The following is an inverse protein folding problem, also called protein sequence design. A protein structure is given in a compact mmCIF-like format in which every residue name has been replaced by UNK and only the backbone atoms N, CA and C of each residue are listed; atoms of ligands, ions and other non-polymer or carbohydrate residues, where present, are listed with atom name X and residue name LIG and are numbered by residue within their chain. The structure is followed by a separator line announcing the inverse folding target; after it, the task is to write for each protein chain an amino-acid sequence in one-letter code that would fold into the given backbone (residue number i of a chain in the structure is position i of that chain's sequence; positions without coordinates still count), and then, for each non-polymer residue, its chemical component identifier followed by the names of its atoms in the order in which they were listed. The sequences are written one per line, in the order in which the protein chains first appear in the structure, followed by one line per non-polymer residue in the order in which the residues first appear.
data_IF_203093636988
#
_entry.id   IF_203093636988
#
_cell.length_a   1.000
_cell.length_b   1.000
_cell.length_c   1.000
_cell.angle_alpha   90.00
_cell.angle_beta   90.00
_cell.angle_gamma   90.00
#
_symmetry.space_group_name_H-M   'P 1'
#
loop_
_entity.id
_entity.type
_entity.pdbx_description
1 polymer ?
#
# COMPACT_ATOMS: atom_id res chain seq x y z
N UNK A 1 11.02 5.74 -13.93
CA UNK A 1 11.26 4.75 -12.88
C UNK A 1 10.54 3.33 -13.26
N UNK A 2 11.25 1.98 -13.18
CA UNK A 2 10.52 1.12 -12.59
C UNK A 2 10.76 0.25 -11.35
N UNK A 3 9.91 -0.43 -11.16
CA UNK A 3 9.92 -1.13 -9.46
C UNK A 3 9.77 -2.30 -9.79
N UNK A 4 10.43 -3.27 -9.47
CA UNK A 4 10.15 -4.81 -9.68
C UNK A 4 10.84 -5.39 -8.72
N UNK A 5 10.53 -6.18 -7.55
CA UNK A 5 11.05 -6.43 -6.17
C UNK A 5 10.37 -7.76 -5.90
N UNK A 6 11.10 -8.68 -5.12
CA UNK A 6 10.82 -10.22 -4.80
C UNK A 6 10.67 -9.73 -3.42
N UNK A 7 9.20 -10.27 -3.07
CA UNK A 7 9.11 -10.19 -1.20
C UNK A 7 10.21 -11.19 -0.59
N UNK A 8 10.39 -10.75 0.66
CA UNK A 8 11.27 -11.44 1.42
C UNK A 8 10.54 -13.13 1.83
N UNK A 9 9.59 -12.41 2.21
CA UNK A 9 8.42 -14.07 2.34
C UNK A 9 7.45 -13.87 0.96
N UNK A 10 7.78 -14.61 0.16
CA UNK A 10 7.09 -14.67 -1.05
C UNK A 10 5.35 -15.38 -0.96
N UNK A 11 3.92 -14.64 -1.58
CA UNK A 11 3.27 -15.33 -1.34
C UNK A 11 3.74 -16.96 -2.13
N UNK A 12 2.64 -17.75 -1.58
CA UNK A 12 2.06 -19.11 -2.37
C UNK A 12 1.50 -18.93 -3.96
N UNK A 13 2.18 -18.88 -4.85
CA UNK A 13 1.24 -18.80 -6.31
C UNK A 13 0.37 -19.78 -6.21
N UNK A 14 0.07 -21.00 -5.74
CA UNK A 14 -0.89 -22.09 -5.82
C UNK A 14 -1.69 -21.41 -4.51
N UNK A 15 -1.87 -20.51 -4.02
CA UNK A 15 -2.96 -20.23 -2.85
C UNK A 15 -3.62 -18.62 -3.78
N UNK A 16 -2.75 -18.13 -4.74
CA UNK A 16 -3.64 -16.96 -5.17
C UNK A 16 -5.14 -17.38 -5.90
N UNK A 17 -6.04 -16.81 -5.82
CA UNK A 17 -7.58 -16.83 -6.22
C UNK A 17 -8.17 -15.69 -6.76
N UNK A 18 -8.97 -16.02 -7.52
CA UNK A 18 -9.65 -14.94 -7.99
C UNK A 18 -11.03 -14.55 -7.11
N UNK A 19 -10.66 -13.19 -6.34
CA UNK A 19 -11.72 -12.57 -5.20
C UNK A 19 -12.31 -11.40 -5.54
N UNK A 20 -13.38 -10.67 -5.04
CA UNK A 20 -13.67 -9.79 -5.69
C UNK A 20 -13.15 -8.19 -4.89
N UNK A 21 -13.43 -7.14 -5.42
CA UNK A 21 -12.82 -6.11 -5.11
C UNK A 21 -13.12 -5.12 -5.83
N UNK A 22 -13.17 -4.20 -4.59
CA UNK A 22 -14.52 -2.39 -4.55
C UNK A 22 -13.37 -1.80 -5.28
N UNK A 23 -13.48 -1.22 -6.51
CA UNK A 23 -12.97 -0.10 -6.81
C UNK A 23 -13.30 1.39 -5.64
N UNK A 24 -13.12 2.20 -6.15
CA UNK A 24 -12.77 3.89 -5.75
C UNK A 24 -14.29 4.47 -6.04
N UNK A 25 -14.62 3.94 -7.38
CA UNK A 25 -16.24 4.33 -7.77
C UNK A 25 -17.62 3.42 -7.37
N UNK A 26 -17.09 2.52 -6.53
CA UNK A 26 -17.97 1.36 -6.12
C UNK A 26 -18.20 0.39 -6.33
N UNK A 27 -17.97 0.11 -8.38
CA UNK A 27 -17.65 -1.00 -9.21
C UNK A 27 -17.04 -2.13 -8.36
N UNK A 28 -17.51 -3.39 -8.73
CA UNK A 28 -16.70 -4.76 -8.14
C UNK A 28 -16.09 -5.45 -9.32
N UNK A 29 -14.71 -5.48 -9.08
CA UNK A 29 -13.98 -6.73 -10.40
C UNK A 29 -13.29 -7.79 -9.40
N UNK A 30 -13.25 -8.80 -10.50
CA UNK A 30 -12.34 -9.82 -10.14
C UNK A 30 -10.97 -9.86 -10.20
N UNK A 31 -9.97 -9.94 -9.35
CA UNK A 31 -8.70 -9.50 -8.68
C UNK A 31 -7.76 -10.48 -8.54
N UNK A 32 -6.93 -11.06 -8.47
CA UNK A 32 -6.32 -12.24 -8.59
C UNK A 32 -5.79 -11.91 -7.38
N UNK A 33 -5.96 -12.60 -5.94
CA UNK A 33 -5.92 -12.02 -4.80
C UNK A 33 -4.92 -13.01 -4.26
N UNK A 34 -3.33 -12.99 -4.10
CA UNK A 34 -2.84 -13.14 -2.84
C UNK A 34 -3.19 -13.44 -1.75
N UNK A 35 -2.47 -14.47 -1.30
CA UNK A 35 -3.12 -14.89 0.17
C UNK A 35 -1.85 -15.83 1.08
N UNK A 36 -2.22 -15.73 2.26
CA UNK A 36 -1.36 -16.41 3.50
C UNK A 36 -0.82 -15.59 4.37
N UNK A 37 -0.45 -16.39 5.44
CA UNK A 37 -0.01 -16.02 6.65
C UNK A 37 1.57 -16.12 6.57
N UNK A 38 2.20 -14.89 7.15
CA UNK A 38 3.74 -14.95 6.87
C UNK A 38 4.35 -13.69 8.00
N UNK A 39 5.38 -13.51 8.52
CA UNK A 39 5.87 -12.56 9.24
C UNK A 39 5.81 -11.10 8.66
N UNK A 40 5.41 -10.16 8.97
CA UNK A 40 4.63 -8.58 8.50
C UNK A 40 4.40 -7.85 9.66
N UNK A 41 5.40 -6.64 9.50
CA UNK A 41 4.96 -5.16 10.62
C UNK A 41 3.21 -4.98 9.79
N UNK A 42 2.23 -5.16 11.32
CA UNK A 42 0.99 -4.91 10.91
C UNK A 42 0.80 -3.95 12.05
N UNK A 43 -0.38 -3.09 12.25
CA UNK A 43 -0.85 -2.08 12.88
C UNK A 43 -2.63 -1.84 12.88
N UNK A 44 -3.57 -1.74 13.55
CA UNK A 44 -5.25 -1.90 13.32
C UNK A 44 -4.59 -0.97 14.34
N UNK A 45 -5.29 0.38 14.27
CA UNK A 45 -5.89 1.61 14.67
C UNK A 45 -7.41 1.65 14.13
N UNK A 46 -8.05 2.61 15.44
CA UNK A 46 -9.55 3.12 14.75
C UNK A 46 -9.73 3.30 13.22
N UNK A 47 -10.25 2.75 12.67
CA UNK A 47 -10.36 3.02 11.07
C UNK A 47 -9.65 2.79 10.17
N UNK A 48 -8.41 2.02 10.98
CA UNK A 48 -7.00 2.25 9.80
C UNK A 48 -6.80 0.64 9.56
N UNK A 49 -6.09 -0.30 9.14
CA UNK A 49 -5.05 -1.35 9.19
C UNK A 49 -3.73 -1.02 8.38
N UNK A 50 -2.67 -1.01 9.23
CA UNK A 50 -1.14 -0.82 7.95
C UNK A 50 -0.71 -1.72 8.21
N UNK A 51 -0.05 -2.33 6.94
CA UNK A 51 0.37 -3.15 6.92
C UNK A 51 2.63 -3.09 5.99
N UNK A 52 2.88 -3.69 7.08
CA UNK A 52 5.05 -3.12 5.99
C UNK A 52 4.98 -4.86 5.42
N UNK A 53 4.91 -5.37 4.67
CA UNK A 53 5.97 -6.24 3.96
C UNK A 53 7.21 -6.37 3.28
N UNK A 54 8.69 -6.25 3.83
CA UNK A 54 9.49 -6.18 3.26
C UNK A 54 9.83 -6.90 1.77
N UNK A 55 10.78 -6.54 1.07
CA UNK A 55 11.10 -7.26 -0.04
C UNK A 55 12.40 -7.84 0.17
N UNK A 56 13.04 -8.61 -0.57
CA UNK A 56 14.06 -9.09 -0.63
C UNK A 56 15.77 -8.30 -0.39
N UNK A 57 16.40 -9.22 0.97
CA UNK A 57 17.37 -8.04 1.77
C UNK A 57 17.21 -6.78 2.24
N UNK A 58 15.29 -6.45 2.71
CA UNK A 58 14.97 -5.80 3.78
C UNK A 58 15.36 -4.44 3.72
N UNK A 59 15.72 -3.93 2.78
CA UNK A 59 16.19 -2.18 2.90
C UNK A 59 15.39 -1.16 2.16
N UNK A 60 14.07 -2.12 1.60
CA UNK A 60 13.41 -1.48 1.01
C UNK A 60 11.36 -2.58 1.63
N UNK A 61 10.80 -1.68 2.06
CA UNK A 61 9.09 -2.36 2.18
C UNK A 61 8.42 -1.92 1.20
N UNK A 62 7.32 -2.62 0.96
CA UNK A 62 6.13 -2.08 0.40
C UNK A 62 5.25 -1.92 1.73
N UNK A 63 4.31 -0.88 1.86
CA UNK A 63 3.48 -0.47 2.81
C UNK A 63 2.47 -0.17 2.34
N UNK A 64 1.49 -1.02 2.89
CA UNK A 64 -0.55 -0.67 2.92
C UNK A 64 -1.14 -0.35 3.73
N UNK A 65 -1.64 1.09 2.97
CA UNK A 65 -2.91 1.46 4.27
C UNK A 65 -3.71 1.44 4.06
N UNK A 66 -4.89 0.58 4.39
CA UNK A 66 -5.99 0.07 4.51
C UNK A 66 -7.78 0.88 5.21
N UNK A 67 -7.99 1.93 4.81
CA UNK A 67 -9.28 2.35 5.94
C UNK A 67 -10.01 1.39 5.87
N UNK A 68 -10.61 1.10 7.33
CA UNK A 68 -11.27 0.42 7.73
C UNK A 68 -13.34 0.66 6.53
N UNK A 69 -13.36 1.46 5.71
CA UNK A 69 -14.65 1.59 5.37
C UNK A 69 -14.24 1.22 3.58
N UNK A 70 -15.43 0.71 3.29
CA UNK A 70 -15.09 0.74 1.88
C UNK A 70 -14.93 2.43 0.55
N UNK A 71 -15.73 3.24 1.02
CA UNK A 71 -15.31 4.32 0.69
C UNK A 71 -14.64 5.17 1.50
N UNK A 72 -13.78 4.59 2.30
CA UNK A 72 -13.04 5.63 3.44
C UNK A 72 -11.40 6.16 3.11
N UNK A 73 -11.58 5.73 1.79
CA UNK A 73 -10.00 6.13 0.82
C UNK A 73 -9.91 7.78 0.76
N UNK A 74 -10.69 8.29 0.48
CA UNK A 74 -10.63 9.80 -0.08
C UNK A 74 -10.17 10.61 1.62
N UNK A 75 -10.88 10.29 2.58
CA UNK A 75 -10.68 10.33 3.91
C UNK A 75 -9.71 10.39 4.57
N UNK A 76 -8.88 9.11 4.61
CA UNK A 76 -7.58 8.58 5.06
C UNK A 76 -6.32 9.54 4.09
N UNK A 77 -6.73 10.16 2.32
CA UNK A 77 -6.05 10.74 1.87
C UNK A 77 -5.91 12.00 2.72
N UNK A 78 -6.73 12.63 2.60
CA UNK A 78 -7.35 13.98 3.34
C UNK A 78 -6.04 14.28 4.93
N UNK A 79 -6.83 12.86 5.49
CA UNK A 79 -6.14 13.19 6.73
C UNK A 79 -4.96 12.82 6.93
N UNK A 80 -4.11 11.96 6.05
CA UNK A 80 -2.63 11.34 6.09
C UNK A 80 -1.51 12.58 6.17
N UNK A 81 -0.84 12.25 7.38
CA UNK A 81 0.29 13.11 7.57
C UNK A 81 1.28 12.83 8.03
N UNK A 82 2.85 13.38 7.23
CA UNK A 82 4.35 12.36 7.37
C UNK A 82 4.32 12.01 8.97
N UNK A 83 3.44 12.98 9.81
CA UNK A 83 3.75 12.80 11.28
C UNK A 83 3.06 11.33 11.78
N UNK A 84 2.17 11.46 10.61
CA UNK A 84 1.55 9.90 11.33
C UNK A 84 2.08 8.73 10.70
N UNK A 85 2.71 8.90 9.33
CA UNK A 85 3.33 7.66 8.35
C UNK A 85 4.41 7.50 9.14
N UNK A 86 5.32 8.68 10.14
CA UNK A 86 6.18 8.11 10.81
C UNK A 86 6.39 7.67 11.94
N UNK A 87 5.23 8.10 12.71
CA UNK A 87 4.63 7.18 14.21
C UNK A 87 4.33 5.53 13.74
N UNK A 88 3.06 5.08 12.66
CA UNK A 88 2.83 3.89 12.14
C UNK A 88 4.48 3.06 12.04
N UNK A 89 5.21 3.85 11.25
CA UNK A 89 6.72 3.10 10.91
C UNK A 89 7.59 3.02 11.74
N UNK A 90 7.71 3.97 13.14
CA UNK A 90 8.06 3.67 14.10
C UNK A 90 7.89 2.53 14.76
N UNK A 91 6.65 2.27 15.26
CA UNK A 91 5.68 1.93 15.69
C UNK A 91 5.88 -0.03 15.31
N UNK A 92 6.06 -0.16 13.82
CA UNK A 92 6.41 -1.40 13.20
C UNK A 92 7.92 -2.05 13.48
N UNK A 93 8.65 -1.42 14.37
CA UNK A 93 9.82 -1.20 14.26
C UNK A 93 10.89 -2.35 14.20
N UNK A 94 10.10 -3.34 15.28
CA UNK A 94 11.10 -4.56 15.58
C UNK A 94 9.91 -6.08 15.57
N UNK A 95 8.79 -5.92 16.30
CA UNK A 95 7.75 -6.76 16.67
C UNK A 95 7.07 -7.05 15.10
N UNK A 96 7.61 -8.28 14.33
CA UNK A 96 7.53 -8.68 12.92
C UNK A 96 6.29 -9.90 13.82
N UNK A 97 5.13 -9.92 13.54
CA UNK A 97 4.14 -11.01 13.68
C UNK A 97 3.63 -11.51 12.90
N UNK A 98 3.29 -12.69 12.87
CA UNK A 98 2.86 -14.10 11.69
C UNK A 98 1.36 -13.21 11.70
N UNK A 99 1.11 -12.65 10.20
CA UNK A 99 0.00 -12.19 9.89
C UNK A 99 -1.03 -12.35 8.35
N UNK A 100 -2.57 -12.96 8.38
CA UNK A 100 -2.56 -13.32 7.64
C UNK A 100 -3.11 -11.98 6.55
N UNK A 101 -2.68 -12.26 5.63
CA UNK A 101 -2.79 -11.09 4.49
C UNK A 101 -2.91 -11.71 3.23
N UNK A 102 -4.37 -10.89 2.36
CA UNK A 102 -4.85 -11.13 1.42
C UNK A 102 -4.16 -9.73 0.44
N UNK A 103 -4.15 -9.72 -0.49
CA UNK A 103 -3.29 -9.02 -1.25
C UNK A 103 -3.54 -8.72 -2.92
N UNK A 104 -4.47 -7.99 -3.19
CA UNK A 104 -4.57 -8.07 -5.15
C UNK A 104 -3.17 -8.65 -5.43
N UNK A 105 -2.82 -8.95 -6.77
CA UNK A 105 -1.86 -8.74 -7.67
C UNK A 105 -2.11 -8.07 -8.60
N UNK A 106 -1.17 -6.63 -8.69
CA UNK A 106 -1.69 -5.31 -9.59
C UNK A 106 -0.34 -5.17 -10.20
N UNK A 107 0.36 -4.07 -11.44
CA UNK A 107 0.66 -3.63 -12.00
C UNK A 107 0.32 -2.05 -12.07
N UNK A 108 1.18 -1.24 -12.11
CA UNK A 108 0.66 0.03 -12.33
C UNK A 108 1.86 0.68 -13.15
N UNK A 109 1.48 1.74 -14.24
CA UNK A 109 2.25 2.63 -14.61
C UNK A 109 2.12 3.84 -15.20
N UNK A 110 2.22 4.62 -14.80
CA UNK A 110 1.67 6.17 -14.77
C UNK A 110 2.96 7.19 -15.82
N UNK A 111 1.95 7.64 -16.50
CA UNK A 111 2.75 9.10 -17.01
C UNK A 111 2.68 10.46 -16.51
N UNK A 112 3.40 11.19 -15.62
CA UNK A 112 2.58 12.15 -14.92
C UNK A 112 3.92 13.63 -15.64
N UNK A 113 3.04 14.59 -15.88
CA UNK A 113 3.68 16.01 -16.57
C UNK A 113 3.75 16.80 -15.23
N UNK A 114 4.75 16.81 -15.16
CA UNK A 114 5.81 17.49 -13.48
C UNK A 114 4.94 19.15 -13.49
N UNK A 115 4.61 19.79 -15.18
CA UNK A 115 5.14 21.35 -14.98
C UNK A 115 4.23 21.94 -14.20
N UNK A 116 3.04 21.60 -14.65
CA UNK A 116 1.59 21.84 -13.49
C UNK A 116 1.89 21.97 -12.26
N UNK A 117 1.77 20.63 -11.75
CA UNK A 117 2.45 20.16 -10.65
C UNK A 117 2.81 20.71 -9.89
N UNK A 118 4.50 21.60 -10.27
CA UNK A 118 4.99 21.49 -9.71
C UNK A 118 4.93 23.43 -9.88
N UNK A 119 4.00 23.88 -10.71
CA UNK A 119 3.27 24.95 -10.79
C UNK A 119 2.43 25.70 -9.62
N UNK A 120 1.50 24.61 -9.39
CA UNK A 120 0.85 24.62 -7.99
C UNK A 120 1.84 24.62 -6.96
N UNK A 121 2.56 23.82 -6.89
CA UNK A 121 4.04 23.48 -5.58
C UNK A 121 4.64 24.89 -5.52
N UNK A 122 4.52 25.59 -6.64
CA UNK A 122 5.24 27.40 -6.68
C UNK A 122 6.48 27.22 -7.40
N UNK A 123 7.13 26.38 -7.93
CA UNK A 123 7.47 26.51 -9.22
C UNK A 123 7.27 26.62 -10.66
N UNK A 124 6.65 28.20 -10.64
CA UNK A 124 6.19 27.96 -11.85
C UNK A 124 7.09 28.00 -13.39
N UNK A 125 6.78 27.59 -14.57
CA UNK A 125 7.57 27.42 -15.83
C UNK A 125 8.52 28.72 -16.06
N UNK A 126 10.18 28.57 -15.82
CA UNK A 126 10.65 30.03 -16.65
C UNK A 126 10.46 30.54 -17.52
N UNK A 127 9.95 31.84 -17.45
CA UNK A 127 9.89 32.41 -18.50
C UNK A 127 10.91 33.08 -19.76
#
# INVERSE_FOLDING_TARGET
MYFHADWASAFEPTATRPQDFTLSDGEVVRASMMRGTRPAGFIAEEGVSVLRLPYKGEEISFVAILPAEADGLAALEESLSVSQLDAWMNQMGEDEGDVVIKLPKFSMSNRISLNDLLGDLGMPLGL
#
